data_IF_790794293721
#
_entry.id   IF_790794293721
#
_cell.length_a   1.000
_cell.length_b   1.000
_cell.length_c   1.000
_cell.angle_alpha   90.00
_cell.angle_beta   90.00
_cell.angle_gamma   90.00
#
_symmetry.space_group_name_H-M   'P 1'
#
loop_
_entity.id
_entity.type
_entity.pdbx_description
1 polymer ?
#
# COMPACT_ATOMS: atom_id res chain seq x y z
N UNK A 1 26.04 -55.28 -15.63
CA UNK A 1 26.33 -54.15 -14.99
C UNK A 1 25.33 -53.34 -15.61
N UNK A 2 23.90 -52.55 -15.83
CA UNK A 2 22.70 -51.76 -16.71
C UNK A 2 23.19 -50.27 -16.20
N UNK A 3 23.72 -50.01 -17.40
CA UNK A 3 23.63 -48.09 -17.00
C UNK A 3 22.46 -47.79 -17.10
N UNK A 4 21.74 -47.13 -16.27
CA UNK A 4 20.55 -46.43 -16.22
C UNK A 4 20.80 -44.88 -17.21
N UNK A 5 20.18 -44.47 -17.92
CA UNK A 5 19.79 -43.49 -18.87
C UNK A 5 19.84 -42.15 -17.41
N UNK A 6 20.93 -41.11 -18.09
CA UNK A 6 20.98 -40.33 -17.19
C UNK A 6 19.14 -39.75 -17.16
N UNK A 7 19.08 -38.92 -15.77
CA UNK A 7 17.40 -38.18 -15.70
C UNK A 7 17.43 -37.09 -16.66
N UNK A 8 16.19 -36.83 -16.85
CA UNK A 8 16.10 -35.99 -17.62
C UNK A 8 15.69 -34.86 -17.44
N UNK A 9 16.15 -33.44 -17.95
CA UNK A 9 16.47 -32.19 -17.27
C UNK A 9 15.12 -31.73 -17.15
N UNK A 10 15.45 -30.65 -16.05
CA UNK A 10 13.92 -30.24 -15.03
C UNK A 10 13.03 -29.53 -16.08
N UNK A 11 13.33 -29.01 -17.29
CA UNK A 11 12.57 -27.78 -18.15
C UNK A 11 12.16 -29.42 -18.85
N UNK A 12 12.31 -30.22 -19.20
CA UNK A 12 11.49 -31.40 -19.70
C UNK A 12 10.39 -32.20 -18.92
N UNK A 13 10.55 -32.16 -17.34
CA UNK A 13 9.70 -32.93 -16.72
C UNK A 13 9.06 -32.17 -16.24
N UNK A 14 9.37 -30.59 -15.64
CA UNK A 14 8.58 -29.62 -14.70
C UNK A 14 7.43 -29.23 -15.60
N UNK A 15 6.01 -28.87 -15.10
CA UNK A 15 5.63 -27.92 -15.82
C UNK A 15 5.76 -26.89 -15.68
N UNK A 16 5.45 -25.68 -17.01
CA UNK A 16 5.55 -24.76 -16.86
C UNK A 16 3.86 -24.12 -15.74
N UNK A 17 4.56 -22.60 -15.80
CA UNK A 17 3.52 -21.41 -14.91
C UNK A 17 2.19 -21.95 -16.03
N UNK A 18 2.14 -22.25 -16.85
CA UNK A 18 1.09 -22.16 -18.12
C UNK A 18 0.56 -23.46 -18.62
N UNK A 19 0.85 -24.46 -17.75
CA UNK A 19 0.77 -25.78 -17.51
C UNK A 19 0.02 -26.35 -16.00
N UNK A 20 -0.23 -25.33 -14.99
CA UNK A 20 -0.64 -25.29 -13.60
C UNK A 20 -2.02 -24.70 -13.89
N UNK A 21 -3.03 -25.74 -13.90
CA UNK A 21 -4.44 -25.37 -13.58
C UNK A 21 -4.47 -23.81 -12.39
N UNK A 22 -5.19 -22.81 -13.03
CA UNK A 22 -5.09 -21.77 -11.84
C UNK A 22 -6.44 -22.25 -10.79
N UNK A 23 -5.91 -22.12 -9.37
CA UNK A 23 -6.67 -22.15 -7.97
C UNK A 23 -7.83 -21.46 -8.20
N UNK A 24 -8.36 -20.74 -8.99
CA UNK A 24 -9.31 -19.83 -9.37
C UNK A 24 -10.17 -19.86 -10.54
N UNK A 25 -10.59 -21.04 -11.16
CA UNK A 25 -10.94 -20.94 -12.55
C UNK A 25 -11.81 -19.57 -13.36
N UNK A 26 -13.13 -19.11 -12.61
CA UNK A 26 -13.68 -18.10 -12.43
C UNK A 26 -12.89 -16.79 -12.56
N UNK A 27 -11.67 -16.65 -11.87
CA UNK A 27 -10.57 -15.43 -11.78
C UNK A 27 -10.02 -15.31 -13.39
N UNK A 28 -10.35 -14.36 -14.16
CA UNK A 28 -9.65 -13.84 -15.10
C UNK A 28 -8.78 -14.16 -15.08
N UNK A 29 -7.79 -14.55 -15.00
CA UNK A 29 -6.02 -14.90 -15.06
C UNK A 29 -5.82 -13.28 -15.32
N UNK A 30 -5.01 -12.88 -15.02
CA UNK A 30 -3.59 -12.33 -15.62
C UNK A 30 -3.64 -11.79 -17.27
N UNK A 31 -4.53 -10.53 -16.86
CA UNK A 31 -4.59 -10.34 -18.50
C UNK A 31 -3.29 -10.04 -19.09
N UNK A 32 -3.05 -11.64 -19.94
CA UNK A 32 -1.59 -11.49 -20.60
C UNK A 32 -1.38 -11.17 -22.03
N UNK A 33 -2.32 -10.88 -22.19
CA UNK A 33 -2.90 -10.07 -23.35
C UNK A 33 -3.29 -8.75 -23.77
N UNK A 34 -2.21 -7.81 -23.13
CA UNK A 34 -2.75 -6.21 -23.47
C UNK A 34 -2.66 -5.22 -22.35
N UNK A 35 -2.75 -5.62 -21.05
CA UNK A 35 -2.66 -4.67 -19.94
C UNK A 35 -1.31 -4.30 -20.25
N UNK A 36 -1.12 -3.11 -19.70
CA UNK A 36 -0.02 -2.75 -19.33
C UNK A 36 0.63 -2.75 -18.45
N UNK A 37 2.56 -3.28 -18.02
CA UNK A 37 3.16 -3.86 -17.32
C UNK A 37 2.22 -2.59 -15.92
N UNK A 38 1.83 -1.69 -15.63
CA UNK A 38 1.37 -0.62 -15.01
C UNK A 38 0.47 -1.23 -14.22
N UNK A 39 -0.27 -1.89 -14.60
CA UNK A 39 -1.69 -3.12 -14.01
C UNK A 39 -1.06 -3.26 -12.94
N UNK A 40 -0.37 -4.19 -12.86
CA UNK A 40 0.11 -5.67 -11.55
C UNK A 40 1.23 -4.84 -10.81
N UNK A 41 1.99 -3.82 -11.66
CA UNK A 41 2.99 -3.28 -10.53
C UNK A 41 1.94 -2.34 -9.41
N UNK A 42 1.07 -1.65 -9.55
CA UNK A 42 0.16 -0.93 -9.06
C UNK A 42 -0.46 -1.76 -8.18
N UNK A 43 -0.95 -2.59 -8.01
CA UNK A 43 -1.91 -3.18 -7.03
C UNK A 43 -0.99 -3.85 -5.76
N UNK A 44 0.77 -4.19 -6.67
CA UNK A 44 1.60 -3.70 -5.23
C UNK A 44 2.02 -2.83 -4.88
N UNK A 45 2.79 -1.81 -5.85
CA UNK A 45 3.45 -0.81 -5.37
C UNK A 45 2.62 0.28 -4.06
N UNK A 46 1.21 0.64 -4.64
CA UNK A 46 0.24 1.18 -3.88
C UNK A 46 0.04 1.27 -2.53
N UNK A 47 0.21 -0.19 -1.97
CA UNK A 47 0.00 -0.62 -0.60
C UNK A 47 1.50 -0.10 -0.12
N UNK A 48 2.71 -0.31 -0.46
CA UNK A 48 3.56 -0.10 0.15
C UNK A 48 3.82 1.87 -0.23
N UNK A 49 3.65 2.15 -1.42
CA UNK A 49 3.91 3.60 -1.19
C UNK A 49 2.85 4.16 0.33
N UNK A 50 2.01 3.64 0.36
CA UNK A 50 0.74 4.06 2.06
C UNK A 50 1.60 3.40 2.78
N UNK A 51 2.31 2.57 2.48
CA UNK A 51 2.94 2.00 4.23
C UNK A 51 4.36 2.64 4.38
N UNK A 52 4.95 3.32 3.58
CA UNK A 52 6.23 4.00 3.92
C UNK A 52 5.92 5.31 4.00
N UNK A 53 5.06 6.03 3.34
CA UNK A 53 4.37 7.47 3.72
C UNK A 53 3.98 7.60 5.21
N UNK A 54 3.18 6.38 5.70
CA UNK A 54 2.50 6.71 7.04
C UNK A 54 3.14 7.42 8.47
N UNK A 55 2.66 8.33 8.59
CA UNK A 55 3.08 8.85 9.48
C UNK A 55 2.74 9.53 10.75
N UNK A 56 2.04 8.86 11.97
CA UNK A 56 0.85 9.38 12.67
C UNK A 56 1.41 9.91 13.67
N UNK A 57 1.16 10.89 14.37
CA UNK A 57 1.90 11.99 15.44
C UNK A 57 1.55 11.26 16.86
N UNK A 58 0.10 11.05 17.12
CA UNK A 58 -0.86 10.03 18.26
C UNK A 58 -0.50 8.88 18.48
N UNK A 59 0.45 8.08 17.54
CA UNK A 59 0.34 6.65 17.72
C UNK A 59 1.84 5.93 18.17
N UNK A 60 2.74 5.94 18.69
CA UNK A 60 4.43 4.96 18.13
C UNK A 60 3.41 3.59 17.46
N UNK A 61 4.58 3.35 17.28
CA UNK A 61 4.40 2.23 16.01
C UNK A 61 3.94 0.98 16.33
N UNK A 62 4.29 0.66 17.73
CA UNK A 62 3.82 -1.04 17.88
C UNK A 62 2.30 -0.69 18.70
N UNK A 63 1.81 0.70 18.50
CA UNK A 63 0.16 1.30 18.95
C UNK A 63 -0.43 0.89 17.79
N UNK A 64 0.23 0.78 16.57
CA UNK A 64 -0.26 0.54 15.01
C UNK A 64 -0.34 -0.89 14.27
N UNK A 65 -0.31 -1.16 13.18
CA UNK A 65 -0.67 -1.90 12.23
C UNK A 65 -0.74 -2.06 10.53
N UNK A 66 -0.14 -2.08 10.02
CA UNK A 66 -0.61 -1.79 8.58
C UNK A 66 -0.58 -3.54 8.14
N UNK A 67 -1.20 -3.82 7.42
CA UNK A 67 -1.11 -5.11 6.46
C UNK A 67 -1.99 -4.78 4.94
N UNK A 68 -1.00 -5.03 3.77
CA UNK A 68 -1.45 -5.55 2.45
C UNK A 68 -1.66 -6.63 1.87
N UNK A 69 -2.38 -7.33 0.88
CA UNK A 69 -2.83 -8.50 0.70
C UNK A 69 -3.28 -9.66 1.91
N UNK A 70 -3.85 -9.09 2.93
CA UNK A 70 -4.35 -9.82 3.67
C UNK A 70 -5.74 -10.24 4.14
N UNK A 71 -6.34 -10.82 4.32
CA UNK A 71 -7.57 -11.08 5.05
C UNK A 71 -7.95 -10.41 5.97
N UNK A 72 -8.44 -9.28 6.57
CA UNK A 72 -9.34 -8.93 7.62
C UNK A 72 -10.86 -9.69 7.71
N UNK A 73 -10.22 -10.37 9.36
CA UNK A 73 -11.65 -10.91 10.00
C UNK A 73 -12.25 -10.06 10.70
N UNK A 74 -13.57 -10.19 10.57
CA UNK A 74 -14.01 -9.19 11.84
C UNK A 74 -15.68 -9.85 12.64
N UNK A 75 -15.65 -11.21 12.37
CA UNK A 75 -16.27 -12.00 13.63
C UNK A 75 -15.91 -12.90 14.22
N UNK A 76 -15.82 -12.99 15.45
CA UNK A 76 -15.22 -14.47 16.32
C UNK A 76 -15.81 -15.17 15.90
N UNK A 77 -17.48 -15.51 15.82
CA UNK A 77 -18.13 -16.74 15.82
C UNK A 77 -18.21 -17.14 14.43
N UNK A 78 -18.00 -16.14 13.43
CA UNK A 78 -18.07 -16.89 12.18
C UNK A 78 -16.67 -16.40 11.68
N UNK A 79 -15.21 -17.92 11.99
CA UNK A 79 -14.20 -16.88 11.44
C UNK A 79 -13.51 -17.24 9.79
N UNK A 80 -14.64 -17.64 9.08
CA UNK A 80 -14.12 -18.02 7.45
C UNK A 80 -14.85 -16.67 6.99
N UNK A 81 -15.65 -15.63 7.82
CA UNK A 81 -15.94 -14.57 7.32
C UNK A 81 -14.67 -13.43 7.28
N UNK A 82 -14.52 -13.08 5.68
CA UNK A 82 -13.41 -11.78 6.22
C UNK A 82 -13.58 -10.56 4.91
N UNK A 83 -12.87 -9.78 4.95
CA UNK A 83 -12.99 -8.83 3.92
C UNK A 83 -11.33 -8.94 3.15
N UNK A 84 -10.92 -8.73 1.92
CA UNK A 84 -9.72 -8.47 1.68
C UNK A 84 -9.79 -6.98 0.99
N UNK A 85 -8.71 -6.32 1.68
CA UNK A 85 -8.37 -4.84 0.99
C UNK A 85 -7.20 -5.32 0.34
N UNK A 86 -6.78 -4.41 -0.67
CA UNK A 86 -5.37 -4.32 -0.80
C UNK A 86 -4.36 -3.25 0.41
N UNK A 87 -5.29 -3.03 1.04
CA UNK A 87 -4.17 -2.37 2.00
C UNK A 87 -5.09 -1.63 3.59
N UNK A 88 -4.91 -1.98 4.49
CA UNK A 88 -5.17 -1.31 5.96
C UNK A 88 -4.57 -0.76 6.98
N UNK A 89 -5.17 -0.38 7.58
CA UNK A 89 -4.67 0.43 9.17
C UNK A 89 -5.51 -0.05 10.13
N UNK A 90 -4.70 -0.45 11.07
CA UNK A 90 -5.36 -0.88 12.61
C UNK A 90 -4.36 -0.16 13.66
N UNK A 91 -5.38 1.04 14.34
CA UNK A 91 -4.90 1.84 15.21
C UNK A 91 -5.77 1.14 16.38
N UNK A 92 -4.59 1.93 18.04
CA UNK A 92 -5.40 1.96 19.09
C UNK A 92 -5.82 0.36 19.65
N UNK A 93 -5.77 -1.00 18.93
CA UNK A 93 -5.83 -2.04 18.91
C UNK A 93 -4.59 -3.03 19.62
N UNK A 94 -5.15 -3.10 21.06
CA UNK A 94 -4.12 -4.76 21.22
C UNK A 94 -3.68 -5.80 19.73
N UNK A 95 -2.81 -6.29 19.76
CA UNK A 95 -2.88 -7.83 18.88
C UNK A 95 -3.88 -8.62 18.81
N UNK A 96 -4.41 -8.58 19.85
CA UNK A 96 -5.65 -9.50 20.53
C UNK A 96 -7.23 -8.73 20.41
N UNK A 97 -8.07 -9.81 19.55
CA UNK A 97 -9.37 -8.99 18.81
C UNK A 97 -10.14 -9.27 20.19
N UNK A 98 -10.29 -8.67 21.39
CA UNK A 98 -11.79 -8.34 22.17
C UNK A 98 -12.99 -8.06 21.99
N UNK A 99 -13.35 -8.65 20.82
CA UNK A 99 -14.89 -8.34 20.44
C UNK A 99 -15.89 -6.92 20.35
N UNK A 100 -15.26 -6.36 20.22
CA UNK A 100 -16.08 -4.79 20.39
C UNK A 100 -15.88 -3.78 19.65
N UNK A 101 -15.16 -3.86 18.19
CA UNK A 101 -14.85 -2.72 17.33
C UNK A 101 -15.43 -2.88 16.12
N UNK A 102 -15.92 -1.96 15.66
CA UNK A 102 -16.44 -2.38 14.00
C UNK A 102 -15.38 -1.03 13.30
N UNK A 103 -15.13 -1.29 12.00
CA UNK A 103 -13.92 -0.40 11.47
C UNK A 103 -14.81 0.96 11.38
N UNK A 104 -13.89 1.50 11.67
CA UNK A 104 -14.44 3.23 11.79
C UNK A 104 -14.56 3.89 10.40
N UNK A 105 -13.80 3.68 9.72
CA UNK A 105 -13.87 4.14 8.24
C UNK A 105 -13.10 2.80 6.84
N UNK A 106 -13.61 3.27 5.80
CA UNK A 106 -12.78 2.48 4.89
C UNK A 106 -12.53 3.66 3.50
N UNK A 107 -11.85 3.56 2.82
CA UNK A 107 -11.88 4.16 1.28
C UNK A 107 -11.88 3.13 -0.07
N UNK A 108 -12.23 4.03 -1.16
CA UNK A 108 -12.22 2.73 -2.16
C UNK A 108 -11.87 4.23 -3.07
N UNK A 109 -10.80 3.69 -3.94
CA UNK A 109 -9.57 4.59 -5.00
C UNK A 109 -10.03 3.99 -6.14
N UNK A 110 -10.19 4.00 -7.38
CA UNK A 110 -9.99 3.83 -8.22
C UNK A 110 -8.95 4.64 -9.57
N UNK A 111 -8.51 3.92 -9.50
CA UNK A 111 -7.23 4.45 -10.49
C UNK A 111 -7.82 4.89 -12.03
N UNK A 112 -8.32 4.25 -12.67
CA UNK A 112 -8.92 4.45 -13.65
C UNK A 112 -9.70 5.86 -14.27
N UNK A 113 -10.49 5.94 -12.94
CA UNK A 113 -11.52 7.27 -12.77
C UNK A 113 -11.45 8.53 -11.53
N UNK A 114 -9.70 7.91 -11.38
CA UNK A 114 -9.07 8.43 -10.16
C UNK A 114 -9.85 9.41 -8.90
N UNK A 115 -11.48 7.97 -8.87
CA UNK A 115 -12.08 8.59 -8.12
C UNK A 115 -11.93 8.23 -6.55
N UNK A 116 -11.79 9.27 -5.64
CA UNK A 116 -11.74 9.29 -4.15
C UNK A 116 -12.62 8.95 -3.44
N UNK A 117 -13.13 7.64 -2.83
CA UNK A 117 -14.79 7.91 -1.84
C UNK A 117 -14.37 7.43 -0.62
N UNK A 118 -14.92 8.29 0.41
CA UNK A 118 -14.65 8.28 1.55
C UNK A 118 -16.15 7.60 2.45
N UNK A 119 -15.74 6.58 3.72
CA UNK A 119 -17.18 6.11 4.45
C UNK A 119 -16.75 6.40 5.98
N UNK A 120 -17.41 6.54 6.70
CA UNK A 120 -17.23 6.84 8.03
C UNK A 120 -18.59 5.90 8.88
N UNK A 121 -18.27 4.91 9.81
CA UNK A 121 -19.63 4.29 10.34
C UNK A 121 -20.22 5.36 11.08
N UNK A 122 -21.63 5.61 10.93
CA UNK A 122 -21.95 6.45 11.96
C UNK A 122 -23.16 6.20 12.41
N UNK A 123 -23.17 5.64 13.60
CA UNK A 123 -24.36 4.60 14.14
C UNK A 123 -23.80 3.08 13.74
N UNK A 124 -24.53 2.76 12.96
CA UNK A 124 -24.97 0.82 12.69
C UNK A 124 -24.84 0.86 11.14
N UNK A 125 -24.23 2.51 10.51
CA UNK A 125 -24.24 2.38 8.81
C UNK A 125 -23.20 3.07 8.82
N UNK A 126 -22.79 2.77 7.55
CA UNK A 126 -21.64 3.40 7.05
C UNK A 126 -21.98 4.15 5.86
N UNK A 127 -21.89 6.10 5.71
CA UNK A 127 -22.30 6.66 5.27
C UNK A 127 -21.16 7.56 4.31
N UNK A 128 -21.35 7.53 3.14
CA UNK A 128 -20.31 8.41 2.25
C UNK A 128 -20.32 9.83 3.02
N UNK A 129 -19.01 9.76 2.98
CA UNK A 129 -18.58 11.98 3.28
C UNK A 129 -18.32 12.49 1.99
N UNK A 130 -18.26 13.51 2.43
CA UNK A 130 -17.94 14.60 1.65
C UNK A 130 -16.25 14.91 1.39
N UNK A 131 -15.86 14.98 0.63
CA UNK A 131 -13.92 15.07 0.34
C UNK A 131 -14.04 16.69 -0.09
N UNK A 132 -13.10 17.13 0.72
CA UNK A 132 -12.72 18.50 0.04
C UNK A 132 -12.01 18.43 -1.37
N UNK A 133 -12.06 19.71 -1.77
CA UNK A 133 -11.93 20.18 -3.20
C UNK A 133 -10.60 19.68 -3.87
N UNK A 134 -9.84 20.79 -2.84
CA UNK A 134 -8.50 21.33 -2.73
C UNK A 134 -8.29 21.07 -1.62
N UNK A 135 -7.13 20.20 -1.18
CA UNK A 135 -6.39 18.76 -1.74
C UNK A 135 -7.08 18.06 -1.53
N UNK A 136 -7.79 17.25 -3.07
CA UNK A 136 -8.57 16.45 -2.99
C UNK A 136 -8.10 15.20 -2.09
N UNK A 137 -7.92 15.69 -0.95
CA UNK A 137 -7.61 14.47 0.51
C UNK A 137 -8.68 14.49 1.06
N UNK A 138 -8.60 13.22 1.94
CA UNK A 138 -9.55 12.70 2.78
C UNK A 138 -8.84 13.29 4.26
N UNK A 139 -9.54 13.86 5.18
CA UNK A 139 -9.20 14.22 6.25
C UNK A 139 -8.96 13.10 7.14
N UNK A 140 -8.27 12.95 8.12
CA UNK A 140 -8.90 11.52 9.20
C UNK A 140 -8.62 12.44 10.51
N UNK A 141 -9.25 13.17 10.64
CA UNK A 141 -9.51 13.87 12.06
C UNK A 141 -8.98 12.94 13.57
N UNK A 142 -9.47 11.92 13.21
CA UNK A 142 -8.91 11.14 14.68
C UNK A 142 -7.68 10.53 14.32
N UNK A 143 -6.99 10.71 13.31
CA UNK A 143 -5.51 10.23 12.75
C UNK A 143 -4.61 11.64 12.64
N UNK A 144 -5.27 12.50 12.70
CA UNK A 144 -4.27 13.90 12.55
C UNK A 144 -3.76 14.22 10.95
N UNK A 145 -4.29 13.21 9.94
CA UNK A 145 -3.36 12.88 8.67
C UNK A 145 -4.42 12.97 7.68
N UNK A 146 -3.92 13.45 6.46
CA UNK A 146 -4.47 13.42 5.30
C UNK A 146 -4.82 12.24 4.09
N UNK A 147 -5.10 11.85 3.31
CA UNK A 147 -5.07 10.71 2.26
C UNK A 147 -5.79 11.43 1.30
N UNK A 148 -4.46 11.61 0.25
CA UNK A 148 -5.02 12.12 -1.08
C UNK A 148 -4.41 11.52 -2.26
N UNK A 149 -4.86 11.71 -3.47
CA UNK A 149 -4.27 11.75 -4.77
C UNK A 149 -2.70 12.52 -5.39
N UNK A 150 -1.90 12.08 -4.91
CA UNK A 150 -0.25 12.66 -5.70
C UNK A 150 0.04 12.04 -6.85
N UNK A 151 0.39 13.29 -7.70
CA UNK A 151 0.95 13.07 -8.95
C UNK A 151 2.44 12.61 -8.87
N UNK A 152 2.61 11.91 -9.06
CA UNK A 152 4.23 11.75 -9.22
C UNK A 152 4.69 10.12 -9.30
N UNK A 153 6.13 10.29 -9.52
CA UNK A 153 6.98 8.81 -9.85
C UNK A 153 7.08 7.97 -8.26
N UNK A 154 6.45 6.69 -8.26
CA UNK A 154 7.23 5.87 -7.06
C UNK A 154 7.54 4.45 -8.04
N UNK A 155 8.80 3.96 -7.72
CA UNK A 155 9.87 3.43 -7.69
C UNK A 155 9.84 2.94 -9.42
N UNK A 156 10.20 4.03 -10.03
CA UNK A 156 10.23 4.33 -11.51
C UNK A 156 8.96 4.51 -12.37
N UNK A 157 8.06 4.27 -11.64
CA UNK A 157 6.40 4.43 -12.03
C UNK A 157 6.13 5.70 -12.29
N UNK A 158 5.93 6.46 -12.74
CA UNK A 158 4.64 7.62 -12.94
C UNK A 158 3.18 7.51 -13.43
N UNK A 159 2.35 8.16 -12.46
CA UNK A 159 1.20 7.82 -12.12
C UNK A 159 0.29 8.82 -10.82
N UNK A 160 -0.79 8.47 -10.51
CA UNK A 160 -1.92 8.97 -9.11
C UNK A 160 -1.99 8.12 -8.74
N UNK A 161 -1.64 8.28 -7.25
CA UNK A 161 -1.40 7.34 -6.56
C UNK A 161 -1.80 7.89 -4.82
N UNK A 162 -2.32 6.81 -4.22
CA UNK A 162 -2.51 7.63 -3.02
C UNK A 162 -1.32 7.69 -1.99
N UNK A 163 -1.72 8.93 -1.67
CA UNK A 163 -0.19 9.29 -1.12
C UNK A 163 -0.88 9.84 0.54
N UNK A 164 -0.16 9.62 1.65
CA UNK A 164 -0.48 10.58 3.05
C UNK A 164 -0.33 12.04 3.05
N UNK A 165 -0.49 13.03 3.39
CA UNK A 165 -0.19 14.08 3.80
C UNK A 165 -0.52 14.72 5.22
N UNK A 166 0.21 15.74 5.52
CA UNK A 166 0.08 16.30 6.70
C UNK A 166 -1.54 17.54 7.22
N UNK A 167 -1.39 18.25 7.99
CA UNK A 167 -2.36 19.53 8.06
C UNK A 167 -2.39 20.64 6.75
N UNK A 168 -0.77 20.48 6.36
CA UNK A 168 -0.40 21.92 5.87
C UNK A 168 -1.01 21.66 4.30
N UNK A 169 -0.88 19.87 4.19
CA UNK A 169 -1.53 19.57 2.94
C UNK A 169 0.08 19.05 2.00
N UNK A 170 1.23 19.16 2.77
CA UNK A 170 2.47 18.43 2.16
C UNK A 170 2.02 17.13 2.30
N UNK A 171 2.68 16.35 1.38
CA UNK A 171 2.89 15.34 1.31
C UNK A 171 3.99 14.51 2.12
N UNK A 172 3.74 13.41 3.05
CA UNK A 172 4.71 12.35 3.39
C UNK A 172 5.61 11.84 2.63
N UNK A 173 6.70 12.33 2.86
CA UNK A 173 8.30 11.89 2.10
C UNK A 173 8.20 9.73 2.32
N UNK A 174 8.81 9.38 1.59
CA UNK A 174 9.01 8.08 1.94
C UNK A 174 10.93 7.87 2.65
N UNK A 175 10.95 6.76 3.16
CA UNK A 175 12.30 6.72 3.66
C UNK A 175 13.79 7.06 2.42
N UNK A 176 13.18 6.87 1.66
CA UNK A 176 14.46 6.89 0.45
C UNK A 176 13.78 8.37 0.31
N UNK A 177 13.13 9.34 0.10
CA UNK A 177 13.06 10.77 -0.26
C UNK A 177 13.56 11.59 0.51
N UNK A 178 12.88 11.20 2.08
CA UNK A 178 13.79 11.32 3.05
C UNK A 178 15.54 11.59 3.51
N UNK A 179 16.15 10.39 3.40
CA UNK A 179 17.13 9.86 3.19
C UNK A 179 17.90 10.74 2.16
N UNK A 180 17.36 10.92 0.81
CA UNK A 180 18.27 11.77 0.19
C UNK A 180 18.10 13.58 0.37
N UNK A 181 16.86 13.95 0.73
CA UNK A 181 16.87 15.02 1.51
C UNK A 181 18.24 15.74 2.10
N UNK A 182 18.26 14.53 3.43
CA UNK A 182 19.29 14.51 4.55
C UNK A 182 20.39 14.70 3.65
N UNK A 183 21.17 13.50 3.26
CA UNK A 183 22.21 13.69 2.15
C UNK A 183 22.84 14.77 1.24
N UNK A 184 21.56 15.37 0.60
CA UNK A 184 21.44 17.00 -0.40
C UNK A 184 21.90 17.81 0.82
N UNK A 185 21.23 18.05 1.91
CA UNK A 185 21.47 18.87 2.83
C UNK A 185 22.92 18.71 3.66
N UNK A 186 23.54 17.52 3.91
CA UNK A 186 24.26 17.70 4.75
C UNK A 186 25.55 17.78 3.48
N UNK A 187 25.42 17.60 2.15
CA UNK A 187 26.68 17.34 0.74
C UNK A 187 26.41 19.31 0.57
N UNK A 188 25.43 19.95 1.00
CA UNK A 188 25.41 21.38 1.32
C UNK A 188 26.30 21.80 2.15
N UNK A 189 26.18 21.53 3.02
CA UNK A 189 26.68 22.13 4.70
C UNK A 189 28.12 21.63 4.55
N UNK A 190 29.02 20.55 3.91
CA UNK A 190 29.86 20.32 3.75
C UNK A 190 30.47 21.29 1.79
N UNK A 191 29.91 21.71 1.22
CA UNK A 191 30.74 22.22 0.55
C UNK A 191 30.26 24.37 0.71
N UNK A 192 29.85 23.99 2.01
CA UNK A 192 30.04 25.64 2.59
C UNK A 192 30.76 25.38 3.75
N UNK A 193 31.31 24.46 4.32
CA UNK A 193 32.47 24.14 4.50
C UNK A 193 33.94 23.96 4.27
N UNK A 194 33.78 24.54 2.64
CA UNK A 194 35.07 23.78 1.68
C UNK A 194 35.48 22.63 1.54
N UNK A 195 34.59 21.73 1.96
CA UNK A 195 34.51 20.70 1.56
C UNK A 195 34.14 19.67 0.75
N UNK A 196 34.85 19.09 -0.47
CA UNK A 196 33.56 18.23 -1.42
C UNK A 196 33.43 17.17 -0.95
N UNK A 197 32.35 16.97 -1.22
CA UNK A 197 31.70 16.06 -0.69
C UNK A 197 32.01 14.58 -1.71
N UNK A 198 31.95 15.11 -3.19
CA UNK A 198 31.93 13.85 -4.45
C UNK A 198 33.48 13.44 -4.36
N UNK A 199 34.47 13.75 -3.51
CA UNK A 199 36.34 13.38 -3.16
C UNK A 199 36.36 12.61 -2.17
N UNK A 200 34.78 12.03 -1.18
CA UNK A 200 34.85 11.16 -0.07
C UNK A 200 35.39 10.11 -0.03
#
# INVERSE_FOLDING_TARGET
MGQSDPPKSPRETLPTMYDLPSEFPEEPGLPDVGASPSRDVFHDLQPQLLSRTLALSDYSRDQYFTGSDLNVYYDVHHPLWHKRPDWFLAVGVPRLYDGHDLRRSYVVYSRYTQRLRYFKLIGRQYKEQAIDSLPKAIWLEDLNIGLGIWEGEFEGIWGHWLRWCNAEGCWLPTDTETAQERANRLAQRLRELGVDPDQL
#
